data_IF_223119164477
#
_entry.id   IF_223119164477
#
_cell.length_a   1.000
_cell.length_b   1.000
_cell.length_c   1.000
_cell.angle_alpha   90.00
_cell.angle_beta   90.00
_cell.angle_gamma   90.00
#
_symmetry.space_group_name_H-M   'P 1'
#
loop_
_entity.id
_entity.type
_entity.pdbx_description
1 polymer ?
#
# COMPACT_ATOMS: atom_id res chain seq x y z
N UNK A 1 59.06 7.49 -36.95
CA UNK A 1 58.10 6.07 -36.36
C UNK A 1 57.86 5.60 -34.99
N UNK A 2 58.05 6.76 -34.08
CA UNK A 2 57.74 6.29 -32.67
C UNK A 2 56.78 7.52 -32.23
N UNK A 3 56.11 8.30 -32.56
CA UNK A 3 55.11 8.90 -32.99
C UNK A 3 53.77 8.09 -32.68
N UNK A 4 53.66 7.24 -33.68
CA UNK A 4 52.49 6.75 -33.89
C UNK A 4 52.01 5.59 -32.87
N UNK A 5 53.04 4.50 -32.19
CA UNK A 5 53.00 4.02 -31.22
C UNK A 5 51.96 4.62 -29.79
N UNK A 6 52.76 5.82 -29.47
CA UNK A 6 52.00 6.40 -28.33
C UNK A 6 50.72 6.81 -28.47
N UNK A 7 50.35 6.97 -29.87
CA UNK A 7 48.90 7.63 -29.79
C UNK A 7 47.92 6.36 -29.90
N UNK A 8 48.64 5.50 -29.95
CA UNK A 8 47.37 4.23 -30.04
C UNK A 8 47.13 3.37 -28.37
N UNK A 9 48.51 3.88 -27.67
CA UNK A 9 48.20 3.64 -26.09
C UNK A 9 47.29 4.07 -25.51
N UNK A 10 47.50 5.66 -25.91
CA UNK A 10 46.74 6.48 -24.96
C UNK A 10 45.13 6.42 -25.46
N UNK A 11 44.78 5.89 -26.69
CA UNK A 11 43.54 5.78 -26.80
C UNK A 11 42.41 4.43 -26.10
N UNK A 12 43.18 3.57 -26.07
CA UNK A 12 42.80 2.42 -25.33
C UNK A 12 42.94 3.04 -23.43
N UNK A 13 43.40 3.20 -23.18
CA UNK A 13 43.39 3.69 -21.89
C UNK A 13 41.81 4.81 -20.92
N UNK A 14 41.60 5.20 -22.08
CA UNK A 14 40.18 6.01 -22.11
C UNK A 14 38.94 6.07 -21.60
N UNK A 15 38.52 4.18 -22.19
CA UNK A 15 37.78 3.81 -22.39
C UNK A 15 37.36 2.44 -21.22
N UNK A 16 37.89 2.38 -20.58
CA UNK A 16 37.71 1.79 -19.66
C UNK A 16 37.29 2.18 -18.12
N UNK A 17 37.39 3.93 -17.94
CA UNK A 17 37.04 4.29 -16.73
C UNK A 17 34.98 4.39 -17.01
N UNK A 18 34.72 4.68 -17.87
CA UNK A 18 33.04 4.90 -18.29
C UNK A 18 32.42 3.83 -17.93
N UNK A 19 32.76 2.49 -17.23
CA UNK A 19 31.38 1.79 -17.26
C UNK A 19 31.11 1.33 -16.34
N UNK A 20 31.38 1.98 -14.78
CA UNK A 20 31.26 1.93 -13.54
C UNK A 20 30.21 2.70 -12.71
N UNK A 21 29.73 4.26 -13.17
CA UNK A 21 28.83 4.77 -12.84
C UNK A 21 27.47 4.72 -13.35
N UNK A 22 26.58 3.19 -13.36
CA UNK A 22 25.25 2.93 -13.65
C UNK A 22 24.53 2.06 -12.50
N UNK A 23 25.17 1.57 -11.54
CA UNK A 23 24.37 0.27 -11.20
C UNK A 23 24.04 0.85 -9.52
N UNK A 24 23.28 2.16 -9.73
CA UNK A 24 22.67 2.67 -8.36
C UNK A 24 21.40 1.87 -8.84
N UNK A 25 21.72 -0.03 -8.52
CA UNK A 25 20.61 -0.51 -7.99
C UNK A 25 19.35 0.29 -7.15
N UNK A 26 18.95 0.86 -7.65
CA UNK A 26 17.42 1.27 -6.91
C UNK A 26 16.91 -0.13 -5.90
N UNK A 27 17.67 -0.38 -4.98
CA UNK A 27 16.88 -1.42 -4.32
C UNK A 27 15.86 -0.18 -3.43
N UNK A 28 14.95 -0.76 -4.12
CA UNK A 28 13.31 0.15 -3.83
C UNK A 28 13.39 -1.04 -2.89
N UNK A 29 13.39 -0.72 -1.61
CA UNK A 29 13.18 -1.95 -0.32
C UNK A 29 11.52 -1.46 -0.64
N UNK A 30 11.33 -2.77 -0.29
CA UNK A 30 10.09 -3.88 -0.22
C UNK A 30 9.32 -2.41 -0.04
N UNK A 31 8.08 -2.02 -0.80
CA UNK A 31 7.39 -0.24 -0.97
C UNK A 31 6.83 -0.69 0.62
N UNK A 32 7.39 0.33 1.56
CA UNK A 32 6.64 0.07 3.11
C UNK A 32 5.79 1.32 2.82
N UNK A 33 4.57 0.60 2.16
CA UNK A 33 2.75 1.13 2.53
C UNK A 33 2.37 2.37 3.43
N UNK A 34 3.34 2.32 4.24
CA UNK A 34 3.11 3.25 5.32
C UNK A 34 3.24 4.51 5.02
N UNK A 35 5.10 4.70 4.91
CA UNK A 35 5.26 5.65 4.21
C UNK A 35 5.04 6.44 3.14
N UNK A 36 4.70 5.29 2.10
CA UNK A 36 3.76 5.68 0.85
C UNK A 36 2.63 6.97 1.13
N UNK A 37 1.79 6.01 2.42
CA UNK A 37 0.15 6.71 2.74
C UNK A 37 1.17 7.75 3.26
N UNK A 38 1.74 8.09 4.03
CA UNK A 38 2.33 9.11 4.87
C UNK A 38 2.86 10.11 3.56
N UNK A 39 3.60 9.49 2.61
CA UNK A 39 3.97 10.64 1.61
C UNK A 39 3.02 11.56 0.40
N UNK A 40 1.94 10.71 0.31
CA UNK A 40 1.01 10.99 -0.40
C UNK A 40 0.09 11.48 0.31
N UNK A 41 -0.23 11.74 1.62
CA UNK A 41 -1.15 12.03 2.70
C UNK A 41 -2.32 11.89 2.94
N UNK A 42 -2.79 10.42 2.39
CA UNK A 42 -4.20 9.65 1.54
C UNK A 42 -4.04 8.84 2.39
N UNK A 43 -4.67 7.94 2.89
CA UNK A 43 -4.87 6.25 2.91
C UNK A 43 -6.27 6.09 1.94
N UNK A 44 -6.21 5.11 1.33
CA UNK A 44 -7.57 4.74 0.26
C UNK A 44 -8.06 3.38 1.10
N UNK A 45 -9.35 3.50 1.50
CA UNK A 45 -9.90 2.80 2.10
C UNK A 45 -11.12 2.04 1.89
N UNK A 46 -11.14 0.65 1.24
CA UNK A 46 -11.82 -0.12 0.71
C UNK A 46 -13.30 -0.55 1.33
N UNK A 47 -14.08 -0.38 1.20
CA UNK A 47 -15.45 -1.04 1.79
C UNK A 47 -16.80 -1.19 1.38
N UNK A 48 -17.47 -1.51 1.48
CA UNK A 48 -18.57 -1.81 0.51
C UNK A 48 -19.78 -1.14 0.64
N UNK A 49 -19.82 -0.13 1.55
CA UNK A 49 -20.94 0.59 1.52
C UNK A 49 -22.30 0.73 1.62
N UNK A 50 -22.80 -0.52 1.27
CA UNK A 50 -24.14 -1.44 1.25
C UNK A 50 -24.60 -1.92 2.31
N UNK A 51 -23.60 -1.99 3.73
CA UNK A 51 -23.68 -3.17 4.72
C UNK A 51 -24.33 -2.50 6.19
N UNK A 52 -25.06 -2.03 6.44
CA UNK A 52 -25.94 -1.50 7.71
C UNK A 52 -25.55 -2.21 9.03
N UNK A 53 -25.35 -2.14 9.75
CA UNK A 53 -24.61 -0.67 10.43
C UNK A 53 -23.19 -0.27 10.09
N UNK A 54 -23.05 -1.11 9.70
CA UNK A 54 -20.92 -1.42 9.33
C UNK A 54 -20.32 0.35 8.45
N UNK A 55 -20.96 0.20 7.39
CA UNK A 55 -21.12 1.22 5.78
C UNK A 55 -22.12 1.23 5.20
N UNK A 56 -22.84 2.24 5.29
CA UNK A 56 -23.73 2.49 3.92
C UNK A 56 -24.23 4.07 4.06
N UNK A 57 -25.05 4.30 3.05
CA UNK A 57 -25.47 5.62 2.78
C UNK A 57 -26.73 6.37 3.71
N UNK A 58 -26.11 7.31 4.19
CA UNK A 58 -27.34 7.95 5.16
C UNK A 58 -28.28 8.56 4.61
N UNK A 59 -29.08 8.87 4.92
CA UNK A 59 -30.49 10.07 4.79
C UNK A 59 -29.95 11.43 3.89
N UNK A 60 -28.79 11.38 3.74
CA UNK A 60 -27.74 12.72 3.53
C UNK A 60 -27.06 12.58 2.11
N UNK A 61 -26.75 11.10 1.80
CA UNK A 61 -26.42 10.27 0.64
C UNK A 61 -24.81 10.39 0.51
N UNK A 62 -24.35 10.82 1.90
CA UNK A 62 -23.57 10.43 2.09
C UNK A 62 -22.72 9.38 3.02
N UNK A 63 -21.67 8.36 2.80
CA UNK A 63 -21.27 7.22 3.66
C UNK A 63 -20.88 7.46 4.95
N UNK A 64 -21.38 6.61 5.77
CA UNK A 64 -21.57 6.67 7.18
C UNK A 64 -21.64 5.10 7.68
N UNK A 65 -21.36 5.18 9.22
CA UNK A 65 -21.41 3.34 9.54
C UNK A 65 -19.83 3.48 10.20
N UNK A 66 -19.85 2.06 11.11
CA UNK A 66 -18.51 1.96 11.93
C UNK A 66 -17.17 1.71 11.15
N UNK A 67 -17.73 1.64 10.17
CA UNK A 67 -16.49 1.23 9.01
C UNK A 67 -16.16 2.67 8.94
N UNK A 68 -16.76 3.71 8.47
CA UNK A 68 -16.51 4.62 7.86
C UNK A 68 -15.51 5.82 8.91
N UNK A 69 -16.33 5.71 10.28
CA UNK A 69 -15.42 5.96 11.53
C UNK A 69 -14.26 5.56 11.63
N UNK A 70 -14.19 4.25 12.04
CA UNK A 70 -12.66 3.26 11.72
C UNK A 70 -11.87 4.00 11.11
N UNK A 71 -11.81 4.63 10.11
CA UNK A 71 -11.27 4.53 8.62
C UNK A 71 -10.61 6.19 8.94
N UNK A 72 -11.56 6.70 9.37
CA UNK A 72 -11.53 8.46 9.26
C UNK A 72 -10.36 8.49 10.41
N UNK A 73 -10.57 7.49 11.67
CA UNK A 73 -9.94 7.52 13.15
C UNK A 73 -8.64 7.04 12.77
N UNK A 74 -8.52 6.07 11.85
CA UNK A 74 -6.92 5.50 11.49
C UNK A 74 -6.42 6.40 11.03
N UNK A 75 -6.67 6.92 10.03
CA UNK A 75 -5.86 7.61 9.08
C UNK A 75 -5.36 9.16 9.85
N UNK A 76 -6.41 9.55 10.87
CA UNK A 76 -6.53 10.94 11.63
C UNK A 76 -5.26 10.06 12.62
N UNK A 77 -5.00 8.75 13.02
CA UNK A 77 -4.01 8.38 13.62
C UNK A 77 -2.56 8.52 13.52
N UNK A 78 -2.78 8.48 11.58
CA UNK A 78 -1.66 8.09 10.83
C UNK A 78 -1.11 9.47 10.08
N UNK A 79 -1.78 10.93 10.75
CA UNK A 79 -1.82 11.97 10.40
C UNK A 79 -1.98 12.36 8.11
N UNK A 80 -2.91 11.47 7.92
CA UNK A 80 -3.13 11.57 6.76
C UNK A 80 -4.80 11.65 6.91
N UNK A 81 -5.13 11.66 5.25
CA UNK A 81 -6.94 11.83 5.10
C UNK A 81 -7.45 10.57 4.17
N UNK A 82 -8.07 9.79 4.85
CA UNK A 82 -9.47 8.73 4.80
C UNK A 82 -10.04 9.01 3.45
N UNK A 83 -9.18 8.46 2.34
CA UNK A 83 -10.65 8.20 1.10
C UNK A 83 -11.21 6.91 0.99
N UNK A 84 -12.50 7.37 0.88
CA UNK A 84 -13.10 5.72 1.10
C UNK A 84 -13.75 5.40 -0.47
N UNK A 85 -13.78 4.60 -0.87
CA UNK A 85 -13.69 3.58 -1.80
C UNK A 85 -14.68 2.44 -1.77
N UNK A 86 -16.09 2.88 -1.85
CA UNK A 86 -17.19 1.89 -2.33
C UNK A 86 -17.16 0.81 -2.92
N UNK A 87 -16.41 0.11 -2.60
CA UNK A 87 -16.53 -1.34 -4.05
C UNK A 87 -17.07 -2.78 -3.39
N UNK A 88 -17.56 -3.45 -4.51
CA UNK A 88 -18.31 -4.34 -4.42
C UNK A 88 -17.40 -5.39 -4.03
N UNK A 89 -17.93 -6.29 -2.86
CA UNK A 89 -17.07 -7.42 -2.08
C UNK A 89 -16.76 -8.44 -3.80
N UNK A 90 -16.97 -8.46 -4.62
CA UNK A 90 -16.19 -9.42 -5.48
C UNK A 90 -14.62 -8.56 -6.05
N UNK A 91 -15.00 -7.30 -5.98
CA UNK A 91 -13.63 -6.47 -6.54
C UNK A 91 -12.75 -6.32 -5.39
N UNK A 92 -12.94 -6.65 -4.30
CA UNK A 92 -12.40 -6.13 -2.88
C UNK A 92 -10.86 -6.02 -2.75
N UNK A 93 -10.64 -7.59 -2.52
CA UNK A 93 -9.30 -7.91 -2.45
C UNK A 93 -8.34 -8.04 -3.48
N UNK A 94 -9.48 -7.96 -4.74
CA UNK A 94 -8.21 -7.45 -6.37
C UNK A 94 -7.69 -6.12 -5.94
N UNK A 95 -8.87 -5.49 -5.65
CA UNK A 95 -8.39 -3.92 -5.52
C UNK A 95 -7.55 -3.67 -4.71
N UNK A 96 -7.13 -4.72 -3.67
CA UNK A 96 -6.05 -4.35 -2.58
C UNK A 96 -4.67 -4.81 -3.64
N UNK A 97 -5.08 -6.13 -4.18
CA UNK A 97 -3.73 -6.82 -4.57
C UNK A 97 -2.92 -5.67 -5.97
N UNK A 98 -4.11 -4.92 -6.89
CA UNK A 98 -3.62 -3.96 -7.90
C UNK A 98 -3.63 -2.92 -7.20
N UNK A 99 -3.17 -2.71 -5.98
CA UNK A 99 -3.02 -1.45 -5.14
C UNK A 99 -3.97 -0.23 -5.71
N UNK A 100 -4.62 -0.37 -5.72
CA UNK A 100 -6.01 0.78 -6.16
C UNK A 100 -6.79 0.89 -4.69
N UNK A 101 -6.65 0.53 -3.66
CA UNK A 101 -6.99 0.80 -1.87
C UNK A 101 -5.75 0.55 -1.71
N UNK A 102 -5.29 0.81 -0.60
CA UNK A 102 -4.35 0.86 0.34
C UNK A 102 -4.74 -0.49 1.62
N UNK A 103 -5.78 -0.71 2.14
CA UNK A 103 -6.74 -1.49 3.05
C UNK A 103 -7.77 -1.29 2.47
N UNK A 104 -8.61 -2.50 3.56
CA UNK A 104 -9.47 -2.96 3.30
C UNK A 104 -10.57 -2.87 4.91
N UNK A 105 -11.18 -2.21 4.93
CA UNK A 105 -12.31 -2.09 6.28
C UNK A 105 -13.67 -2.87 6.16
N UNK A 106 -13.83 -3.98 5.78
CA UNK A 106 -15.01 -4.50 5.69
C UNK A 106 -15.22 -5.82 6.36
N UNK A 107 -15.31 -6.16 7.15
CA UNK A 107 -15.44 -7.23 8.45
C UNK A 107 -15.09 -8.31 7.91
N UNK A 108 -13.81 -8.72 7.27
CA UNK A 108 -13.16 -9.30 6.52
C UNK A 108 -11.98 -10.62 7.92
N UNK A 109 -13.07 -11.90 7.19
CA UNK A 109 -12.85 -12.81 8.18
C UNK A 109 -10.98 -13.05 7.86
N UNK A 110 -10.72 -13.31 9.07
CA UNK A 110 -9.21 -13.90 9.13
C UNK A 110 -9.13 -15.52 8.87
N UNK A 111 -8.89 -16.16 7.30
CA UNK A 111 -8.80 -17.33 7.11
C UNK A 111 -7.36 -18.07 6.79
N UNK A 112 -6.84 -18.97 7.07
CA UNK A 112 -5.62 -19.24 6.48
C UNK A 112 -5.37 -19.15 4.91
N UNK A 113 -6.34 -19.71 4.20
CA UNK A 113 -6.23 -19.25 2.66
C UNK A 113 -6.22 -17.56 2.32
N UNK A 114 -6.61 -16.70 3.09
CA UNK A 114 -6.55 -14.96 3.13
C UNK A 114 -4.94 -15.02 3.43
N UNK A 115 -4.70 -15.58 4.58
CA UNK A 115 -2.96 -15.25 5.17
C UNK A 115 -1.66 -15.33 4.35
N UNK A 116 -1.99 -16.34 3.35
CA UNK A 116 -1.69 -16.28 2.54
C UNK A 116 -1.10 -15.40 1.34
N UNK A 117 -1.80 -14.74 1.26
CA UNK A 117 -2.10 -13.11 -0.05
C UNK A 117 -1.73 -11.96 0.62
N UNK A 118 -2.41 -12.00 1.80
CA UNK A 118 -2.43 -10.71 2.52
C UNK A 118 -2.33 -10.39 3.83
N UNK A 119 -1.93 -9.40 4.25
CA UNK A 119 -1.52 -8.89 6.18
C UNK A 119 -2.82 -8.55 6.70
N UNK A 120 -3.01 -9.38 7.60
CA UNK A 120 -4.11 -8.86 8.47
C UNK A 120 -3.58 -8.30 10.32
N UNK A 121 -3.90 -7.28 10.69
CA UNK A 121 -3.39 -7.19 11.51
C UNK A 121 -3.87 -8.30 12.76
N UNK A 122 -2.74 -7.66 13.90
CA UNK A 122 -2.77 -8.73 15.01
C UNK A 122 -4.19 -8.29 15.81
N UNK A 123 -5.20 -9.91 16.24
CA UNK A 123 -6.12 -10.42 16.79
C UNK A 123 -5.98 -9.27 17.87
N UNK A 124 -6.64 -8.44 18.20
CA UNK A 124 -6.64 -7.40 19.81
C UNK A 124 -7.41 -8.91 20.42
N UNK A 125 -6.90 -9.27 21.66
CA UNK A 125 -8.00 -9.85 23.08
C UNK A 125 -9.02 -8.93 22.68
N UNK A 126 -10.41 -9.51 22.42
CA UNK A 126 -11.63 -8.70 23.06
C UNK A 126 -11.82 -9.12 24.45
N UNK A 127 -12.05 -8.75 25.52
CA UNK A 127 -12.52 -8.99 26.67
C UNK A 127 -14.50 -9.64 26.43
N UNK A 128 -14.53 -9.02 25.45
CA UNK A 128 -16.26 -8.99 25.23
C UNK A 128 -16.32 -10.36 25.00
N UNK A 129 -15.91 -11.00 23.64
CA UNK A 129 -16.07 -12.33 24.29
C UNK A 129 -15.42 -13.47 24.80
N UNK A 130 -16.23 -13.49 25.72
CA UNK A 130 -15.59 -14.57 27.05
C UNK A 130 -17.46 -14.95 26.89
N UNK A 131 -17.14 -16.41 25.68
CA UNK A 131 -18.37 -17.23 25.73
C UNK A 131 -19.27 -17.03 26.57
N UNK A 132 -20.58 -16.86 26.25
CA UNK A 132 -22.34 -17.28 27.03
C UNK A 132 -22.52 -18.92 26.80
#
# INVERSE_FOLDING_TARGET
MLFSKVRRQLALGMMAVALTAGLTANTFAADNLLEQVKHNGTLKVGLEGTYPPFSFQGEDGKLTGFEVDFANALAQHLGVKAKLSPTKWDGMLASLDSKRIDVVINQVTISDERKKNMTSPRRTPSPAFRRW
#
